data_IF_332256590279
#
_entry.id   IF_332256590279
#
_cell.length_a   1.000
_cell.length_b   1.000
_cell.length_c   1.000
_cell.angle_alpha   90.00
_cell.angle_beta   90.00
_cell.angle_gamma   90.00
#
_symmetry.space_group_name_H-M   'P 1'
#
loop_
_entity.id
_entity.type
_entity.pdbx_description
1 polymer ?
#
# COMPACT_ATOMS: atom_id res chain seq x y z
N UNK A 1 8.78 -13.64 17.58
CA UNK A 1 8.26 -14.51 15.87
C UNK A 1 7.37 -13.54 15.46
N UNK A 2 7.78 -13.76 13.83
CA UNK A 2 6.78 -12.75 13.00
C UNK A 2 5.18 -13.51 13.08
N UNK A 3 4.53 -12.09 13.08
CA UNK A 3 3.18 -12.20 12.72
C UNK A 3 2.34 -12.48 11.88
N UNK A 4 1.70 -13.61 11.66
CA UNK A 4 1.15 -13.80 10.52
C UNK A 4 0.59 -12.55 9.29
N UNK A 5 0.12 -10.94 9.95
CA UNK A 5 -0.06 -9.98 8.82
C UNK A 5 1.57 -9.37 8.46
N UNK A 6 2.79 -9.79 9.30
CA UNK A 6 3.95 -9.52 8.74
C UNK A 6 4.33 -10.22 7.67
N UNK A 7 4.22 -11.73 7.68
CA UNK A 7 4.59 -12.42 6.42
C UNK A 7 3.58 -11.63 5.26
N UNK A 8 2.24 -11.53 4.97
CA UNK A 8 1.37 -11.60 3.87
C UNK A 8 2.37 -9.90 3.79
N UNK A 9 2.32 -9.14 4.19
CA UNK A 9 3.02 -7.70 3.82
C UNK A 9 3.93 -8.07 3.13
N UNK A 10 5.30 -8.41 3.71
CA UNK A 10 6.40 -8.92 2.96
C UNK A 10 6.17 -9.54 1.24
N UNK A 11 5.23 -11.03 0.78
CA UNK A 11 4.71 -11.12 0.22
C UNK A 11 4.10 -10.27 -1.19
N UNK A 12 3.16 -9.11 -0.67
CA UNK A 12 2.31 -8.29 -1.18
C UNK A 12 3.73 -7.43 -1.30
N UNK A 13 4.77 -7.14 -0.79
CA UNK A 13 5.49 -6.29 -1.07
C UNK A 13 6.49 -6.63 -2.47
N UNK A 14 7.04 -7.94 -2.53
CA UNK A 14 7.45 -8.83 -3.27
C UNK A 14 6.97 -8.82 -4.39
N UNK A 15 5.76 -9.29 -4.70
CA UNK A 15 4.80 -9.17 -5.70
C UNK A 15 4.41 -7.34 -6.52
N UNK A 16 4.77 -6.78 -5.54
CA UNK A 16 4.42 -5.00 -6.33
C UNK A 16 6.01 -4.59 -6.56
N UNK A 17 7.00 -5.25 -6.30
CA UNK A 17 8.13 -5.01 -6.96
C UNK A 17 8.56 -5.89 -7.80
N UNK A 18 7.65 -7.06 -8.27
CA UNK A 18 8.21 -8.17 -9.43
C UNK A 18 7.40 -7.06 -10.50
N UNK A 19 5.91 -6.86 -10.00
CA UNK A 19 5.01 -5.98 -11.08
C UNK A 19 5.76 -5.03 -11.66
N UNK A 20 6.39 -4.45 -10.88
CA UNK A 20 7.08 -2.88 -11.19
C UNK A 20 8.17 -3.14 -12.48
N UNK A 21 8.65 -4.42 -12.08
CA UNK A 21 9.75 -5.00 -13.25
C UNK A 21 9.35 -5.36 -14.32
N UNK A 22 8.10 -6.04 -14.39
CA UNK A 22 7.41 -6.45 -15.38
C UNK A 22 7.15 -4.92 -16.28
N UNK A 23 6.87 -3.90 -15.95
CA UNK A 23 6.21 -3.09 -16.43
C UNK A 23 7.21 -2.09 -16.70
N UNK A 24 8.39 -2.45 -16.31
CA UNK A 24 10.15 -1.20 -16.65
C UNK A 24 10.30 -2.21 -17.86
N UNK A 25 10.55 -3.42 -18.13
CA UNK A 25 10.56 -4.37 -19.21
C UNK A 25 9.69 -3.95 -20.32
N UNK A 26 8.79 -3.84 -19.85
CA UNK A 26 7.25 -3.56 -21.14
C UNK A 26 7.93 -2.46 -21.41
N UNK A 27 7.87 -1.40 -20.94
CA UNK A 27 8.11 -0.04 -21.46
C UNK A 27 9.33 -0.20 -22.19
N UNK A 28 10.62 -0.61 -22.25
CA UNK A 28 12.13 -0.73 -22.75
C UNK A 28 11.80 -1.34 -24.08
N UNK A 29 10.92 -2.32 -24.26
CA UNK A 29 10.80 -3.54 -25.44
C UNK A 29 9.95 -2.64 -26.05
N UNK A 30 8.61 -2.17 -25.62
CA UNK A 30 7.53 -0.68 -26.21
C UNK A 30 8.18 0.32 -27.24
N UNK A 31 9.38 0.53 -27.26
CA UNK A 31 10.23 1.56 -27.87
C UNK A 31 10.76 1.17 -29.30
N UNK A 32 10.99 -0.16 -29.47
CA UNK A 32 11.43 -0.97 -30.23
C UNK A 32 10.84 -1.81 -31.17
N UNK A 33 9.19 -1.84 -30.92
CA UNK A 33 8.53 -2.95 -31.95
C UNK A 33 8.43 -4.16 -31.66
N UNK A 34 9.38 -4.06 -30.87
CA UNK A 34 9.53 -5.97 -30.03
C UNK A 34 8.03 -6.40 -29.87
N UNK A 35 7.80 -7.91 -29.72
CA UNK A 35 6.73 -8.78 -30.01
C UNK A 35 6.56 -9.08 -28.26
N UNK A 36 5.36 -8.18 -27.64
CA UNK A 36 5.29 -8.61 -26.27
C UNK A 36 5.30 -9.83 -25.98
N UNK A 37 6.24 -10.38 -24.83
CA UNK A 37 6.51 -11.81 -24.61
C UNK A 37 4.86 -12.20 -23.81
N UNK A 38 4.14 -13.17 -24.47
CA UNK A 38 2.93 -13.73 -24.37
C UNK A 38 3.08 -14.60 -22.39
N UNK A 39 4.62 -14.64 -21.75
CA UNK A 39 4.58 -14.84 -20.82
C UNK A 39 4.07 -14.01 -19.72
N UNK A 40 4.35 -12.93 -20.01
CA UNK A 40 3.98 -11.24 -19.22
C UNK A 40 3.29 -11.30 -19.02
N UNK A 41 2.13 -11.41 -19.98
CA UNK A 41 1.09 -11.14 -19.35
C UNK A 41 -0.01 -12.21 -18.42
N UNK A 42 0.91 -13.72 -18.74
CA UNK A 42 0.31 -14.45 -17.59
C UNK A 42 1.29 -14.36 -16.31
N UNK A 43 2.28 -13.99 -16.33
CA UNK A 43 2.85 -13.59 -15.09
C UNK A 43 2.01 -12.07 -14.34
N UNK A 44 1.76 -11.11 -15.32
CA UNK A 44 0.89 -10.20 -14.32
C UNK A 44 -0.43 -10.92 -13.80
N UNK A 45 -1.01 -11.51 -14.58
CA UNK A 45 -2.22 -11.97 -14.49
C UNK A 45 -2.27 -12.60 -12.97
N UNK A 46 -0.85 -13.36 -13.10
CA UNK A 46 -0.63 -14.18 -11.46
C UNK A 46 -0.62 -12.91 -10.24
N UNK A 47 0.35 -12.83 -10.95
CA UNK A 47 1.10 -11.49 -9.74
C UNK A 47 -0.44 -10.65 -9.62
N UNK A 48 -0.99 -10.21 -10.34
CA UNK A 48 -2.91 -9.43 -9.82
C UNK A 48 -3.52 -10.24 -8.68
N UNK A 49 -3.79 -11.53 -9.17
CA UNK A 49 -4.38 -12.58 -8.79
C UNK A 49 -3.88 -12.66 -7.11
N UNK A 50 -2.50 -13.18 -6.79
CA UNK A 50 -1.88 -12.96 -6.15
C UNK A 50 -1.67 -12.20 -4.76
N UNK A 51 -1.81 -10.84 -5.59
CA UNK A 51 -1.90 -9.58 -4.85
C UNK A 51 -3.29 -9.47 -3.77
N UNK A 52 -4.57 -9.43 -4.86
CA UNK A 52 -5.50 -9.31 -4.17
C UNK A 52 -6.03 -10.11 -3.18
N UNK A 53 -5.75 -12.07 -3.35
CA UNK A 53 -5.55 -12.68 -2.01
C UNK A 53 -5.15 -12.19 -1.12
N UNK A 54 -3.78 -11.94 -1.45
CA UNK A 54 -2.62 -11.38 0.29
C UNK A 54 -3.15 -10.41 0.77
N UNK A 55 -4.40 -9.10 -0.18
CA UNK A 55 -4.44 -7.77 0.32
C UNK A 55 -6.20 -8.13 1.34
N UNK A 56 -6.62 -9.40 0.57
CA UNK A 56 -7.90 -9.58 1.36
C UNK A 56 -7.32 -10.50 2.73
N UNK A 57 -6.26 -11.73 2.84
CA UNK A 57 -5.51 -12.01 3.98
C UNK A 57 -5.02 -10.85 4.83
N UNK A 58 -4.65 -10.29 4.43
CA UNK A 58 -3.82 -9.05 5.62
C UNK A 58 -5.46 -8.44 5.70
N UNK A 59 -6.87 -8.00 5.18
CA UNK A 59 -7.75 -7.45 6.07
C UNK A 59 -8.10 -8.57 7.16
N UNK A 60 -8.45 -9.64 6.38
CA UNK A 60 -8.62 -11.02 7.76
C UNK A 60 -7.50 -10.80 8.95
N UNK A 61 -6.34 -10.82 9.07
CA UNK A 61 -5.57 -10.67 9.73
C UNK A 61 -4.98 -9.17 10.02
N UNK A 62 -5.53 -8.08 10.28
CA UNK A 62 -5.63 -6.91 10.32
C UNK A 62 -6.69 -6.34 11.73
N UNK A 63 -6.31 -5.76 12.50
CA UNK A 63 -7.44 -4.81 13.12
C UNK A 63 -7.42 -3.77 12.98
N UNK A 64 -8.66 -2.97 12.81
CA UNK A 64 -8.95 -1.60 12.68
C UNK A 64 -8.70 -0.72 14.32
N UNK A 65 -7.81 -0.03 13.63
CA UNK A 65 -7.01 0.67 15.70
C UNK A 65 -7.71 2.04 14.94
N UNK A 66 -7.84 3.11 16.24
CA UNK A 66 -8.71 4.16 16.01
C UNK A 66 -7.41 4.63 16.52
N UNK A 67 -6.38 6.03 15.67
CA UNK A 67 -5.50 6.14 15.92
C UNK A 67 -5.53 7.68 15.49
N UNK A 68 -5.44 8.34 16.91
CA UNK A 68 -5.73 10.16 16.86
C UNK A 68 -3.93 10.87 16.80
N UNK A 69 -3.79 11.81 15.42
CA UNK A 69 -3.05 12.16 14.94
C UNK A 69 -3.37 13.67 15.05
N UNK A 70 -1.75 14.43 15.37
CA UNK A 70 -2.26 15.72 15.11
C UNK A 70 -1.71 16.55 13.46
N UNK A 71 -2.91 16.98 13.11
CA UNK A 71 -2.08 17.73 12.07
C UNK A 71 -1.07 18.82 12.23
N UNK A 72 -0.02 18.54 11.45
CA UNK A 72 1.22 19.45 11.59
C UNK A 72 0.84 20.83 10.83
N UNK A 73 1.71 22.19 11.28
CA UNK A 73 1.63 23.13 10.64
C UNK A 73 1.85 23.05 9.07
N UNK A 74 1.30 23.81 8.17
CA UNK A 74 1.69 24.05 6.77
C UNK A 74 0.53 22.98 5.73
N UNK A 75 0.12 22.12 6.73
CA UNK A 75 -1.14 20.89 6.31
C UNK A 75 -2.29 21.17 6.52
N UNK A 76 -3.54 21.01 5.58
CA UNK A 76 -4.68 21.95 5.59
C UNK A 76 -6.03 20.79 4.92
N UNK A 77 -7.13 20.98 5.17
CA UNK A 77 -8.37 20.55 4.54
C UNK A 77 -7.79 20.03 3.18
N UNK A 78 -7.90 18.91 2.43
CA UNK A 78 -7.80 18.37 1.32
C UNK A 78 -6.85 17.65 0.66
N UNK A 79 -5.63 18.62 1.77
CA UNK A 79 -4.36 17.80 1.43
C UNK A 79 -3.80 16.42 2.00
N UNK A 80 -3.16 15.69 1.65
CA UNK A 80 -2.21 14.25 1.96
C UNK A 80 -1.63 14.48 2.63
N UNK A 81 -1.59 13.96 3.98
CA UNK A 81 -0.31 13.85 5.46
C UNK A 81 0.07 12.47 5.00
N UNK A 82 0.90 12.32 5.37
CA UNK A 82 2.08 10.85 5.31
C UNK A 82 2.56 11.05 6.76
N UNK A 83 1.51 10.12 7.44
CA UNK A 83 2.35 9.92 8.84
C UNK A 83 2.74 8.63 9.03
N UNK A 84 4.01 8.27 9.93
CA UNK A 84 4.13 7.11 10.11
C UNK A 84 3.23 6.68 11.58
N UNK A 85 3.07 4.91 11.49
CA UNK A 85 2.32 4.64 11.91
C UNK A 85 2.77 2.68 12.41
N UNK A 86 3.30 2.62 13.68
CA UNK A 86 4.04 1.23 13.68
C UNK A 86 4.73 0.83 12.63
N UNK A 87 5.99 1.68 12.26
CA UNK A 87 6.86 1.29 11.33
C UNK A 87 6.41 1.79 9.58
N UNK A 88 5.10 1.94 9.99
CA UNK A 88 4.80 2.17 8.44
C UNK A 88 4.41 2.85 8.17
N UNK A 89 4.74 3.80 6.90
CA UNK A 89 4.10 4.99 6.11
C UNK A 89 2.55 4.82 6.01
N UNK A 90 1.25 5.99 6.30
CA UNK A 90 0.07 5.82 6.13
C UNK A 90 -0.10 7.63 5.27
N UNK A 91 -1.19 7.39 4.09
CA UNK A 91 -1.46 8.38 3.64
C UNK A 91 -2.63 8.59 4.06
N UNK A 92 -3.19 9.80 4.36
CA UNK A 92 -4.24 9.98 4.60
C UNK A 92 -5.15 11.58 4.03
N UNK A 93 -6.28 11.46 3.58
CA UNK A 93 -6.26 12.98 3.38
C UNK A 93 -7.31 13.67 4.05
N UNK A 94 -6.65 14.80 4.41
CA UNK A 94 -7.43 15.66 5.69
C UNK A 94 -8.75 16.51 5.20
N UNK A 95 -9.64 15.81 5.96
CA UNK A 95 -11.20 15.90 5.57
C UNK A 95 -11.41 17.72 5.82
N UNK A 96 -12.40 18.12 5.36
CA UNK A 96 -12.84 19.17 5.41
C UNK A 96 -13.19 19.54 6.41
N UNK A 97 -12.72 20.80 7.13
CA UNK A 97 -12.87 21.46 8.21
C UNK A 97 -11.61 21.36 9.28
N UNK A 98 -10.65 20.05 8.82
CA UNK A 98 -9.54 20.15 9.27
C UNK A 98 -8.80 20.99 9.39
N UNK A 99 -7.50 21.74 10.33
CA UNK A 99 -6.36 22.26 9.88
C UNK A 99 -5.35 21.61 11.19
N UNK A 100 -4.33 22.23 10.55
CA UNK A 100 -2.99 22.57 11.46
C UNK A 100 -3.44 22.88 13.04
N UNK A 101 -2.46 21.90 13.47
CA UNK A 101 -2.89 22.04 14.99
C UNK A 101 -4.07 21.01 15.73
N UNK A 102 -5.28 20.72 14.68
CA UNK A 102 -6.04 19.79 15.46
C UNK A 102 -6.00 18.50 15.30
N UNK A 103 -6.52 17.69 16.00
CA UNK A 103 -6.85 16.48 16.33
C UNK A 103 -7.53 15.50 15.26
N UNK A 104 -6.89 14.69 14.51
CA UNK A 104 -7.99 14.12 13.59
C UNK A 104 -7.75 12.22 13.96
N UNK A 105 -8.79 11.86 14.10
CA UNK A 105 -8.88 10.43 14.35
C UNK A 105 -9.65 9.78 13.20
N UNK A 106 -8.29 8.87 12.77
CA UNK A 106 -8.52 7.76 11.56
C UNK A 106 -8.32 6.29 12.35
N UNK A 107 -9.20 5.68 11.41
CA UNK A 107 -9.35 4.01 11.37
C UNK A 107 -8.23 3.68 10.30
N UNK A 108 -7.02 2.89 11.08
CA UNK A 108 -5.93 2.52 10.14
C UNK A 108 -5.98 0.47 10.18
N UNK A 109 -5.57 0.09 9.27
CA UNK A 109 -5.64 -1.42 9.28
C UNK A 109 -4.39 -1.61 9.55
N UNK A 110 -4.19 -2.27 11.10
CA UNK A 110 -3.05 -2.48 11.35
C UNK A 110 -2.88 -4.22 11.51
N UNK A 111 -1.70 -4.74 10.76
CA UNK A 111 -1.76 -6.48 10.83
C UNK A 111 -1.32 -6.33 12.56
N UNK A 112 -2.16 -7.86 12.89
CA UNK A 112 -1.88 -8.21 13.91
C UNK A 112 -0.62 -8.98 14.61
N UNK A 113 0.18 -8.13 15.00
CA UNK A 113 1.55 -8.57 15.17
C UNK A 113 1.35 -9.34 16.56
N UNK A 114 1.28 -10.27 16.77
CA UNK A 114 1.40 -11.75 17.57
C UNK A 114 2.33 -11.89 18.01
#
# INVERSE_FOLDING_TARGET
RAGAGTEVLKQIQALKERATVIEGVRSEAGKGGAPVDPNWAVEEAFIKEKLAVLEAELSKHSRQVEVAIVIPEGYGPGMTLQFAYNGKAFNVVIPAGVAAGQRLTLMVAEPITG
#
